data_IF_315413476729
#
_entry.id   IF_315413476729
#
_cell.length_a   1.000
_cell.length_b   1.000
_cell.length_c   1.000
_cell.angle_alpha   90.00
_cell.angle_beta   90.00
_cell.angle_gamma   90.00
#
_symmetry.space_group_name_H-M   'P 1'
#
loop_
_entity.id
_entity.type
_entity.pdbx_description
1 polymer ?
#
# COMPACT_ATOMS: atom_id res chain seq x y z
N UNK A 1 -4.89 -11.95 19.41
CA UNK A 1 -4.45 -11.93 20.19
C UNK A 1 -5.32 -11.29 21.19
N UNK A 2 -5.20 -11.20 22.47
CA UNK A 2 -6.59 -10.83 23.87
C UNK A 2 -6.18 -8.92 23.93
N UNK A 3 -7.51 -8.32 24.27
CA UNK A 3 -7.17 -7.02 24.71
C UNK A 3 -6.52 -6.58 26.00
N UNK A 4 -6.60 -7.94 27.07
CA UNK A 4 -5.64 -8.18 27.95
C UNK A 4 -4.27 -8.39 27.55
N UNK A 5 -3.84 -8.83 27.00
CA UNK A 5 -2.17 -8.76 26.27
C UNK A 5 -1.87 -7.15 25.61
N UNK A 6 -2.80 -6.63 25.00
CA UNK A 6 -2.56 -5.32 24.44
C UNK A 6 -1.91 -4.00 26.12
N UNK A 7 -3.18 -4.28 26.55
CA UNK A 7 -3.27 -3.62 28.02
C UNK A 7 -1.55 -3.61 28.61
N UNK A 8 -1.51 -4.95 29.13
CA UNK A 8 -0.25 -5.16 29.64
C UNK A 8 0.83 -5.37 29.11
N UNK A 9 0.84 -5.32 27.51
CA UNK A 9 1.91 -4.74 26.97
C UNK A 9 1.98 -3.40 26.83
N UNK A 10 1.35 -2.32 27.29
CA UNK A 10 0.87 -1.03 27.35
C UNK A 10 1.87 -0.59 28.83
N UNK A 11 1.54 -1.40 29.76
CA UNK A 11 2.00 -1.24 31.08
C UNK A 11 3.65 -1.77 31.24
N UNK A 12 3.62 -2.76 30.74
CA UNK A 12 4.84 -3.30 30.77
C UNK A 12 6.09 -1.92 29.82
N UNK A 13 5.95 -1.84 28.91
CA UNK A 13 6.47 -1.10 27.72
C UNK A 13 6.46 0.64 28.74
N UNK A 14 5.73 0.73 29.31
CA UNK A 14 5.29 2.01 29.95
C UNK A 14 4.86 3.84 28.78
N UNK A 15 3.48 3.00 28.12
CA UNK A 15 3.63 3.48 26.73
C UNK A 15 2.39 4.80 27.61
N UNK A 16 2.73 6.32 26.85
CA UNK A 16 2.19 7.62 27.48
C UNK A 16 1.05 7.66 26.36
N UNK A 17 0.62 7.55 25.36
CA UNK A 17 -0.24 7.36 24.34
C UNK A 17 -0.79 6.36 23.73
N UNK A 18 -2.02 6.72 23.22
CA UNK A 18 -2.57 5.20 22.02
C UNK A 18 -3.19 6.46 20.97
N UNK A 19 -2.46 5.84 20.13
CA UNK A 19 -2.65 6.25 18.42
C UNK A 19 -4.02 5.31 18.02
N UNK A 20 -5.42 5.84 17.50
CA UNK A 20 -6.34 5.48 17.03
C UNK A 20 -6.24 5.77 15.29
N UNK A 21 -5.84 4.68 14.23
CA UNK A 21 -6.01 4.86 13.04
C UNK A 21 -6.83 4.13 12.07
N UNK A 22 -7.41 4.89 11.02
CA UNK A 22 -8.64 4.70 10.44
C UNK A 22 -8.03 5.31 8.89
N UNK A 23 -8.58 4.69 8.14
CA UNK A 23 -8.52 5.36 6.57
C UNK A 23 -9.85 5.44 6.02
N UNK A 24 -9.80 6.69 5.28
CA UNK A 24 -10.61 7.38 4.60
C UNK A 24 -11.35 6.43 2.99
N UNK A 25 -12.02 7.11 2.39
CA UNK A 25 -12.57 6.82 0.77
C UNK A 25 -11.55 7.13 0.14
N UNK A 26 -10.83 7.92 -0.28
CA UNK A 26 -9.51 8.09 -1.16
C UNK A 26 -8.31 7.65 -0.64
N UNK A 27 -8.43 6.47 0.36
CA UNK A 27 -7.00 5.92 1.37
C UNK A 27 -5.63 6.72 2.22
N UNK A 28 -6.46 8.05 2.55
CA UNK A 28 -5.70 8.46 3.55
C UNK A 28 -5.92 7.85 4.54
N UNK A 29 -4.63 8.09 5.23
CA UNK A 29 -4.52 7.69 6.92
C UNK A 29 -4.75 8.33 7.59
N UNK A 30 -5.75 8.37 8.97
CA UNK A 30 -6.07 9.70 9.94
C UNK A 30 -5.76 8.89 11.15
N UNK A 31 -5.98 9.79 12.41
CA UNK A 31 -5.55 9.40 13.65
C UNK A 31 -6.61 10.00 14.93
N UNK A 32 -6.94 9.68 15.68
CA UNK A 32 -6.90 10.35 16.63
C UNK A 32 -5.88 9.75 18.13
N UNK A 33 -5.11 10.86 19.47
CA UNK A 33 -4.42 9.97 20.12
C UNK A 33 -4.76 10.24 21.34
N UNK A 34 -5.06 9.87 22.16
CA UNK A 34 -5.46 9.60 23.42
C UNK A 34 -4.32 9.31 25.03
N UNK A 35 -4.12 10.36 25.80
CA UNK A 35 -3.33 9.43 27.04
C UNK A 35 -3.79 7.99 27.31
N UNK A 36 -2.42 7.51 27.68
CA UNK A 36 -2.85 5.82 27.81
C UNK A 36 -3.96 5.65 28.89
N UNK A 37 -4.42 6.32 29.50
CA UNK A 37 -5.55 5.94 30.73
C UNK A 37 -7.11 6.37 29.91
N UNK A 38 -6.73 7.05 28.99
CA UNK A 38 -7.95 6.35 28.22
C UNK A 38 -8.62 4.69 27.48
N UNK A 39 -7.37 3.83 27.28
CA UNK A 39 -7.63 2.83 26.99
C UNK A 39 -7.45 1.94 27.75
N UNK A 40 -8.90 1.13 27.59
CA UNK A 40 -9.25 0.02 28.56
C UNK A 40 -9.99 -1.08 27.75
N UNK A 41 -10.49 -2.17 28.48
CA UNK A 41 -10.99 -3.12 27.87
C UNK A 41 -12.39 -2.55 27.72
N UNK A 42 -13.18 -1.87 27.72
CA UNK A 42 -13.89 -1.02 27.19
C UNK A 42 -13.80 -0.03 26.16
N UNK A 43 -12.81 0.62 26.05
CA UNK A 43 -12.51 1.43 24.40
C UNK A 43 -12.53 0.26 23.45
N UNK A 44 -12.26 -0.82 23.26
CA UNK A 44 -12.64 -1.88 22.28
C UNK A 44 -14.18 -2.61 22.32
N UNK A 45 -14.50 -1.84 22.99
CA UNK A 45 -16.10 -2.53 22.96
C UNK A 45 -16.89 -1.25 22.56
N UNK A 46 -16.98 0.48 22.65
CA UNK A 46 -17.38 0.89 23.05
C UNK A 46 -16.90 2.02 22.08
N UNK A 47 -15.52 1.48 21.60
CA UNK A 47 -14.77 2.72 20.47
C UNK A 47 -14.63 3.98 21.26
N UNK A 48 -13.63 4.88 20.37
CA UNK A 48 -13.36 6.28 20.67
C UNK A 48 -14.42 7.19 19.57
N UNK A 49 -15.10 8.60 20.10
CA UNK A 49 -16.17 9.19 19.54
C UNK A 49 -15.09 10.02 18.49
N UNK A 50 -15.48 10.47 17.09
CA UNK A 50 -15.24 11.56 16.37
C UNK A 50 -16.30 11.84 15.54
N UNK A 51 -15.89 13.55 14.64
CA UNK A 51 -16.83 13.71 13.81
C UNK A 51 -16.45 13.28 12.58
N UNK A 52 -17.62 12.61 11.98
CA UNK A 52 -17.79 11.91 10.86
C UNK A 52 -17.47 13.03 9.77
N UNK A 53 -17.82 13.77 9.97
CA UNK A 53 -18.85 15.05 8.91
C UNK A 53 -17.14 15.89 8.36
N UNK A 54 -16.32 16.00 9.26
CA UNK A 54 -15.08 16.54 8.89
C UNK A 54 -14.09 15.62 8.24
N UNK A 55 -14.97 14.58 7.60
CA UNK A 55 -14.30 13.75 6.76
C UNK A 55 -14.58 14.30 5.40
N UNK A 56 -14.01 14.63 4.28
CA UNK A 56 -14.66 14.41 2.90
C UNK A 56 -15.72 13.62 2.84
N UNK A 57 -16.78 14.01 1.95
CA UNK A 57 -17.13 12.76 1.12
C UNK A 57 -17.90 11.81 2.21
N UNK A 58 -17.37 11.63 3.83
CA UNK A 58 -18.06 10.64 4.29
C UNK A 58 -19.23 10.48 5.28
N UNK A 59 -19.45 11.75 5.76
CA UNK A 59 -20.85 11.81 6.71
C UNK A 59 -21.32 13.19 6.54
N UNK A 60 -22.83 13.34 6.76
CA UNK A 60 -23.58 14.76 6.94
C UNK A 60 -22.84 15.28 7.93
N UNK A 61 -23.14 16.35 8.01
CA UNK A 61 -23.11 17.67 9.39
C UNK A 61 -24.65 16.94 10.42
N UNK A 62 -25.58 16.46 9.91
CA UNK A 62 -26.78 15.83 10.42
C UNK A 62 -26.57 14.83 11.15
N UNK A 63 -25.43 13.56 11.09
CA UNK A 63 -24.86 12.41 11.45
C UNK A 63 -23.48 12.74 11.21
N UNK A 64 -23.44 13.01 12.10
CA UNK A 64 -21.40 13.54 12.07
C UNK A 64 -21.00 12.52 13.22
N UNK A 65 -21.69 11.66 14.31
CA UNK A 65 -20.71 11.53 15.39
C UNK A 65 -20.49 9.91 14.55
N UNK A 66 -19.48 9.64 15.17
CA UNK A 66 -19.25 8.25 14.34
C UNK A 66 -17.97 7.71 15.84
N UNK A 67 -18.02 6.34 15.59
CA UNK A 67 -17.32 5.52 16.45
C UNK A 67 -16.01 5.19 15.72
N UNK A 68 -14.70 5.30 16.41
CA UNK A 68 -13.86 4.38 16.28
C UNK A 68 -13.77 2.99 16.88
N UNK A 69 -13.58 1.73 16.70
CA UNK A 69 -13.42 0.34 17.35
C UNK A 69 -11.97 -0.21 17.49
N UNK A 70 -11.15 0.13 18.34
CA UNK A 70 -9.88 -0.74 17.88
C UNK A 70 -10.15 -2.18 17.42
N UNK A 71 -8.87 -2.61 16.50
CA UNK A 71 -8.75 -3.78 16.45
C UNK A 71 -7.86 -4.79 17.16
N UNK A 72 -7.81 -5.56 18.19
CA UNK A 72 -7.25 -6.33 18.87
C UNK A 72 -6.02 -7.23 18.42
N UNK A 73 -6.59 -7.05 16.95
CA UNK A 73 -5.91 -8.12 15.74
C UNK A 73 -4.44 -7.81 16.07
N UNK A 74 -4.15 -6.27 16.03
CA UNK A 74 -2.61 -5.96 15.79
C UNK A 74 -2.09 -4.60 16.10
N UNK A 75 -1.23 -4.76 16.80
CA UNK A 75 -1.00 -3.33 17.87
C UNK A 75 0.96 -3.57 17.80
N UNK A 76 1.57 -2.32 17.65
CA UNK A 76 2.95 -1.88 17.88
C UNK A 76 2.88 -0.64 17.83
N UNK A 77 4.32 -0.29 18.60
CA UNK A 77 4.87 0.99 19.09
C UNK A 77 5.07 1.90 17.80
N UNK A 78 4.59 3.09 17.75
CA UNK A 78 5.22 4.13 16.85
C UNK A 78 6.85 4.24 16.87
N UNK A 79 7.55 4.30 15.81
CA UNK A 79 8.95 4.38 16.24
C UNK A 79 9.34 5.79 15.85
N UNK A 80 8.26 6.62 15.28
CA UNK A 80 8.33 8.16 14.78
C UNK A 80 8.02 9.12 15.64
N UNK A 81 7.33 8.99 16.97
CA UNK A 81 6.80 9.74 18.37
C UNK A 81 8.08 9.39 19.21
N UNK A 82 8.06 10.83 19.69
CA UNK A 82 8.76 11.59 21.10
C UNK A 82 8.50 10.46 21.97
N UNK A 83 7.51 10.10 22.45
CA UNK A 83 7.17 9.83 23.62
C UNK A 83 6.67 8.30 23.08
N UNK A 84 6.57 7.04 23.79
CA UNK A 84 6.26 5.23 23.53
C UNK A 84 4.56 6.16 23.31
N UNK A 85 4.19 5.09 22.22
CA UNK A 85 2.83 5.66 21.75
C UNK A 85 2.41 4.54 20.86
N UNK A 86 1.46 3.48 21.51
CA UNK A 86 0.60 2.52 20.71
C UNK A 86 0.14 2.64 20.00
N UNK A 87 -0.03 2.19 18.79
CA UNK A 87 -0.45 2.14 17.80
C UNK A 87 -1.72 0.81 17.06
N UNK A 88 -2.87 1.21 17.26
CA UNK A 88 -4.28 0.39 16.87
C UNK A 88 -4.81 1.09 15.42
N UNK A 89 -5.34 -0.35 14.93
CA UNK A 89 -6.16 0.52 13.35
C UNK A 89 -7.36 0.14 14.23
N UNK A 90 -8.12 1.08 13.85
CA UNK A 90 -9.79 0.82 14.05
C UNK A 90 -10.33 0.36 12.59
N UNK A 91 -11.97 -0.27 13.44
CA UNK A 91 -12.89 -0.15 12.08
C UNK A 91 -13.92 1.11 12.78
N UNK A 92 -14.57 1.44 11.60
CA UNK A 92 -15.43 2.86 11.99
C UNK A 92 -16.82 1.97 11.90
N UNK A 93 -17.84 2.50 12.65
CA UNK A 93 -18.78 1.98 13.36
C UNK A 93 -20.05 3.27 13.35
N UNK A 94 -21.13 3.05 13.45
CA UNK A 94 -22.02 3.79 13.89
C UNK A 94 -22.55 3.72 15.42
N UNK A 95 -22.47 5.03 16.15
CA UNK A 95 -22.79 5.14 17.43
C UNK A 95 -24.11 4.30 17.75
N UNK A 96 -25.19 4.51 17.13
CA UNK A 96 -26.30 3.52 17.57
C UNK A 96 -26.85 2.46 17.41
N UNK A 97 -26.60 1.87 15.93
CA UNK A 97 -27.16 0.43 15.35
C UNK A 97 -25.71 -0.22 16.11
N UNK A 98 -24.28 0.32 16.19
CA UNK A 98 -23.10 -0.48 16.61
C UNK A 98 -22.72 -1.76 15.20
N UNK A 99 -23.40 -0.79 14.21
CA UNK A 99 -22.89 -1.20 13.33
C UNK A 99 -22.01 -0.75 12.19
N UNK A 100 -21.24 -1.76 11.48
CA UNK A 100 -19.86 -0.79 10.85
C UNK A 100 -20.27 -0.53 9.56
N UNK A 101 -19.80 0.91 9.37
CA UNK A 101 -19.95 2.06 8.70
C UNK A 101 -19.85 1.74 7.36
N UNK A 102 -20.75 2.03 6.70
CA UNK A 102 -20.69 1.38 5.57
C UNK A 102 -19.92 1.70 4.13
N UNK A 103 -19.46 3.01 4.08
CA UNK A 103 -18.81 3.61 3.53
C UNK A 103 -16.81 3.31 4.21
N UNK A 104 -16.98 2.70 5.66
CA UNK A 104 -15.74 2.26 6.17
C UNK A 104 -14.54 1.46 4.98
N UNK A 105 -13.65 1.86 4.28
CA UNK A 105 -12.92 0.91 3.39
C UNK A 105 -12.60 -0.37 4.00
N UNK A 106 -12.15 -0.09 5.01
CA UNK A 106 -11.60 -1.71 5.82
C UNK A 106 -12.46 -2.46 6.53
N UNK A 107 -13.77 -1.93 6.49
CA UNK A 107 -14.93 -2.85 6.75
C UNK A 107 -15.45 -3.38 5.24
N UNK A 108 -15.26 -2.99 4.19
CA UNK A 108 -15.52 -3.04 2.80
C UNK A 108 -14.78 -4.17 2.33
N UNK A 109 -13.40 -4.18 2.90
CA UNK A 109 -11.97 -5.44 2.83
C UNK A 109 -12.74 -6.92 3.66
N UNK A 110 -13.00 -6.64 5.10
CA UNK A 110 -13.72 -7.50 6.15
C UNK A 110 -14.78 -8.20 5.55
N UNK A 111 -16.22 -7.30 4.86
CA UNK A 111 -16.82 -7.73 4.14
C UNK A 111 -16.39 -8.47 3.04
N UNK A 112 -15.55 -8.48 1.97
CA UNK A 112 -14.89 -9.31 0.99
C UNK A 112 -14.29 -10.42 1.36
N UNK A 113 -13.55 -10.53 2.72
CA UNK A 113 -13.06 -11.46 3.12
C UNK A 113 -13.95 -12.78 3.42
N UNK A 114 -15.22 -11.93 4.27
CA UNK A 114 -16.26 -12.87 4.79
C UNK A 114 -17.17 -13.38 3.39
N UNK A 115 -17.41 -12.66 2.56
CA UNK A 115 -17.97 -13.27 1.23
C UNK A 115 -17.08 -14.43 0.31
N UNK A 116 -16.03 -14.40 0.35
CA UNK A 116 -15.39 -15.67 -0.15
C UNK A 116 -15.07 -16.47 0.70
N UNK A 117 -15.40 -16.57 1.97
CA UNK A 117 -15.70 -17.81 2.77
C UNK A 117 -17.13 -18.18 2.39
N UNK A 118 -18.60 -17.48 2.48
CA UNK A 118 -19.65 -17.48 2.11
C UNK A 118 -19.66 -18.89 0.80
N UNK A 119 -18.95 -18.13 -0.09
CA UNK A 119 -19.18 -18.46 -1.51
C UNK A 119 -18.39 -20.24 -1.52
N UNK A 120 -17.52 -20.55 -0.58
CA UNK A 120 -17.06 -21.80 0.03
C UNK A 120 -15.91 -22.02 -1.11
N UNK A 121 -15.45 -21.50 -2.04
CA UNK A 121 -14.65 -21.42 -3.21
C UNK A 121 -13.18 -21.10 -2.33
N UNK A 122 -12.93 -20.46 -1.58
CA UNK A 122 -11.72 -20.38 -0.54
C UNK A 122 -11.89 -19.78 0.61
N UNK A 123 -11.21 -20.16 1.75
CA UNK A 123 -11.17 -19.45 2.87
C UNK A 123 -10.54 -18.60 3.32
N UNK A 124 -8.98 -18.28 2.70
CA UNK A 124 -8.32 -17.36 2.50
C UNK A 124 -7.43 -16.72 1.05
N UNK A 125 -7.74 -15.38 0.98
CA UNK A 125 -7.39 -14.63 -0.43
C UNK A 125 -5.59 -14.07 0.24
N UNK A 126 -4.65 -14.52 -0.19
CA UNK A 126 -3.42 -13.77 -0.15
C UNK A 126 -3.20 -12.40 -1.33
N UNK A 127 -2.82 -11.75 -1.05
CA UNK A 127 -2.27 -10.23 -1.45
C UNK A 127 -0.73 -10.10 -1.10
N UNK A 128 0.32 -9.89 -2.45
CA UNK A 128 1.22 -9.29 -1.56
C UNK A 128 1.59 -7.88 -2.96
N UNK A 129 1.81 -6.46 -2.45
CA UNK A 129 1.62 -5.50 -3.30
C UNK A 129 3.23 -5.23 -3.30
N UNK A 130 3.85 -5.02 -4.88
CA UNK A 130 4.56 -4.56 -4.69
C UNK A 130 4.84 -2.87 -5.17
N UNK A 131 4.82 -2.07 -4.28
CA UNK A 131 4.43 -0.62 -4.16
C UNK A 131 6.00 -0.11 -4.40
N UNK A 132 6.00 0.39 -6.02
CA UNK A 132 7.15 1.71 -6.05
C UNK A 132 7.02 3.48 -5.41
N UNK A 133 7.77 3.48 -5.26
CA UNK A 133 7.57 5.33 -4.64
C UNK A 133 9.23 5.95 -5.10
N UNK A 134 8.95 7.30 -4.96
CA UNK A 134 9.78 8.12 -5.33
C UNK A 134 10.28 8.54 -4.19
N UNK A 135 11.76 9.59 -4.26
CA UNK A 135 11.96 10.08 -3.13
C UNK A 135 13.10 10.94 -3.54
N UNK A 136 12.61 12.21 -3.19
CA UNK A 136 13.21 13.69 -3.73
C UNK A 136 14.05 14.42 -2.32
N UNK A 137 14.46 15.10 -3.40
CA UNK A 137 15.61 15.75 -1.65
C UNK A 137 14.85 17.57 -1.73
N UNK A 138 14.08 17.98 -2.93
CA UNK A 138 13.33 18.99 -2.82
C UNK A 138 12.22 19.20 -4.35
N UNK A 139 10.72 19.04 -3.13
CA UNK A 139 9.47 19.77 -3.99
C UNK A 139 8.86 20.90 -4.11
N UNK A 140 8.76 21.81 -5.12
CA UNK A 140 7.96 22.78 -5.14
C UNK A 140 7.32 22.34 -6.42
N UNK A 141 5.82 23.04 -6.04
CA UNK A 141 5.15 23.16 -7.04
C UNK A 141 4.12 24.25 -6.47
N UNK A 142 3.50 25.02 -7.66
CA UNK A 142 2.35 25.80 -7.97
C UNK A 142 1.23 25.41 -8.33
N UNK A 143 0.41 25.97 -8.31
CA UNK A 143 -0.98 25.41 -8.97
C UNK A 143 -2.06 26.87 -8.64
N UNK A 144 -1.46 27.76 -9.46
CA UNK A 144 -2.59 29.67 -9.56
C UNK A 144 -3.52 29.32 -10.66
N UNK A 145 -4.97 30.29 -10.57
CA UNK A 145 -5.71 29.86 -11.16
C UNK A 145 -5.34 30.95 -12.59
N UNK A 146 -3.82 31.32 -12.77
CA UNK A 146 -3.09 31.52 -13.95
C UNK A 146 -1.78 31.00 -14.64
N UNK A 147 -1.49 30.36 -13.73
CA UNK A 147 0.21 29.57 -13.59
C UNK A 147 0.08 28.15 -12.99
N UNK A 148 0.69 27.08 -13.21
CA UNK A 148 1.38 26.10 -13.10
C UNK A 148 2.33 25.71 -13.31
N UNK A 149 3.70 24.71 -12.11
CA UNK A 149 4.27 24.16 -11.99
C UNK A 149 5.08 23.44 -10.91
N UNK A 150 5.76 22.76 -11.43
CA UNK A 150 6.52 22.26 -10.54
C UNK A 150 8.03 22.28 -11.15
N UNK A 151 9.05 21.93 -9.47
CA UNK A 151 10.20 22.03 -9.72
C UNK A 151 10.76 20.54 -8.40
N UNK A 152 11.60 19.48 -9.53
CA UNK A 152 12.01 17.86 -8.91
C UNK A 152 13.34 18.14 -8.45
N UNK A 153 14.04 17.94 -7.34
CA UNK A 153 15.26 17.81 -6.93
C UNK A 153 15.60 16.35 -6.40
N UNK A 154 16.71 15.85 -7.18
CA UNK A 154 17.63 15.01 -6.98
C UNK A 154 18.87 13.98 -7.06
N UNK A 155 20.04 14.36 -6.30
CA UNK A 155 21.28 13.61 -6.39
C UNK A 155 21.27 12.93 -8.04
N UNK A 156 20.85 12.10 -7.85
CA UNK A 156 20.69 11.22 -9.45
C UNK A 156 20.81 11.33 -10.68
N UNK A 157 19.45 12.54 -10.13
CA UNK A 157 19.16 13.40 -11.60
C UNK A 157 19.85 13.87 -12.68
N UNK A 158 20.08 13.63 -14.24
CA UNK A 158 20.49 14.20 -15.21
C UNK A 158 20.54 15.74 -15.22
N UNK A 159 19.55 16.44 -14.91
CA UNK A 159 18.89 18.20 -14.54
C UNK A 159 19.77 18.35 -13.42
N UNK A 160 20.24 17.83 -12.61
CA UNK A 160 20.53 18.01 -11.66
C UNK A 160 22.53 18.25 -11.15
N UNK A 161 23.12 18.04 -12.67
CA UNK A 161 24.37 18.30 -13.16
C UNK A 161 25.41 19.38 -13.00
N UNK A 162 24.26 20.30 -12.34
CA UNK A 162 25.00 21.71 -12.03
C UNK A 162 25.12 22.13 -10.43
N UNK A 163 24.49 20.79 -9.56
CA UNK A 163 24.97 20.79 -8.25
C UNK A 163 24.09 21.62 -7.23
N UNK A 164 24.13 21.95 -6.14
CA UNK A 164 23.00 22.93 -5.22
C UNK A 164 24.28 24.01 -4.69
N UNK A 165 24.01 24.74 -3.95
CA UNK A 165 24.66 25.67 -3.12
C UNK A 165 25.17 24.77 -2.25
N UNK A 166 26.45 25.06 -1.75
CA UNK A 166 27.26 24.08 -0.95
C UNK A 166 26.88 22.20 -1.08
N UNK A 167 26.75 21.94 -1.76
CA UNK A 167 26.52 20.66 -2.23
C UNK A 167 26.97 20.08 -4.13
N UNK A 168 28.19 20.24 -4.36
CA UNK A 168 28.36 20.16 -6.16
C UNK A 168 28.13 18.54 -6.11
N UNK A 169 27.73 18.81 -7.55
CA UNK A 169 27.74 17.88 -8.75
C UNK A 169 28.88 16.57 -8.68
N UNK A 170 28.99 15.08 -8.68
CA UNK A 170 29.84 14.29 -8.44
C UNK A 170 29.95 13.75 -9.79
N UNK A 171 29.00 14.10 -10.56
CA UNK A 171 28.83 13.42 -11.83
C UNK A 171 27.64 11.75 -11.77
N UNK A 172 27.57 11.33 -10.32
CA UNK A 172 27.07 9.80 -10.03
C UNK A 172 25.58 10.46 -10.54
N UNK A 173 25.41 10.29 -12.06
CA UNK A 173 23.45 10.80 -12.71
C UNK A 173 23.41 8.89 -12.92
N UNK A 174 22.05 9.02 -12.54
CA UNK A 174 21.29 7.88 -13.95
C UNK A 174 20.52 8.31 -15.12
N UNK A 175 20.83 7.61 -16.39
CA UNK A 175 20.34 8.09 -17.50
C UNK A 175 19.13 7.70 -17.15
N UNK A 176 18.20 8.18 -17.83
CA UNK A 176 17.03 7.98 -18.41
C UNK A 176 15.89 6.33 -18.35
N UNK A 177 15.75 6.11 -18.08
CA UNK A 177 15.42 4.54 -17.64
C UNK A 177 16.44 3.75 -17.54
N UNK A 178 17.50 3.97 -16.77
CA UNK A 178 18.71 3.03 -16.71
C UNK A 178 18.91 2.89 -14.94
N UNK A 179 18.13 2.82 -14.51
CA UNK A 179 17.63 3.01 -12.79
C UNK A 179 17.64 2.07 -12.08
N UNK A 180 17.56 0.58 -13.21
CA UNK A 180 17.12 -1.07 -12.54
C UNK A 180 18.52 -1.37 -11.89
N UNK A 181 18.53 -1.38 -10.22
CA UNK A 181 19.36 -2.49 -9.67
C UNK A 181 20.78 -1.68 -10.05
N UNK A 182 21.16 -0.41 -10.43
CA UNK A 182 22.49 0.10 -10.18
C UNK A 182 23.11 -0.33 -8.50
N UNK A 183 24.58 -0.41 -8.44
CA UNK A 183 25.21 -0.17 -7.20
C UNK A 183 25.68 1.36 -6.86
N UNK A 184 25.54 1.20 -5.14
CA UNK A 184 26.42 2.75 -4.98
C UNK A 184 27.94 2.69 -5.79
N UNK A 185 28.15 4.38 -6.00
CA UNK A 185 27.89 5.71 -5.27
C UNK A 185 26.63 6.04 -6.56
N UNK A 186 25.98 5.40 -7.77
CA UNK A 186 24.88 5.57 -8.01
C UNK A 186 23.84 5.72 -8.10
N UNK A 187 23.56 4.84 -6.96
CA UNK A 187 22.16 4.27 -5.73
C UNK A 187 22.59 5.30 -4.43
N UNK A 188 22.18 6.56 -4.38
CA UNK A 188 22.05 7.02 -3.18
C UNK A 188 20.96 6.91 -2.05
N UNK A 189 20.39 5.79 -2.42
CA UNK A 189 19.62 5.77 -1.67
C UNK A 189 19.33 4.21 -0.78
N UNK A 190 20.17 3.24 -0.89
CA UNK A 190 20.74 2.13 -0.42
C UNK A 190 20.25 2.10 1.20
N UNK A 191 21.00 3.21 1.82
CA UNK A 191 20.84 3.18 3.19
C UNK A 191 19.89 3.82 3.85
N UNK A 192 18.63 4.60 2.38
CA UNK A 192 17.37 4.81 2.90
C UNK A 192 16.39 3.75 2.79
N UNK A 193 16.55 3.20 2.28
CA UNK A 193 16.03 1.94 2.15
C UNK A 193 15.62 0.75 3.13
N UNK A 194 17.32 0.74 3.38
CA UNK A 194 17.47 0.09 4.56
C UNK A 194 16.87 0.15 5.93
N UNK A 195 17.04 1.45 6.05
CA UNK A 195 16.29 2.11 7.39
C UNK A 195 15.13 1.68 7.38
N UNK A 196 14.18 1.98 6.04
CA UNK A 196 12.92 1.68 6.23
C UNK A 196 12.36 0.28 6.46
N UNK A 197 13.29 -0.90 5.87
CA UNK A 197 13.39 -2.16 6.22
C UNK A 197 13.34 -2.61 7.51
N UNK A 198 14.63 -1.72 8.67
CA UNK A 198 14.43 -2.23 9.83
C UNK A 198 13.59 -0.98 10.54
N UNK A 199 12.52 -0.45 10.77
CA UNK A 199 11.59 0.37 10.85
C UNK A 199 10.61 -0.71 10.19
N UNK A 200 10.15 -0.94 9.48
CA UNK A 200 8.95 -2.25 8.91
C UNK A 200 9.47 -3.40 10.04
N UNK A 201 10.41 -3.40 10.32
CA UNK A 201 10.53 -4.89 11.11
C UNK A 201 10.26 -4.59 12.44
N UNK A 202 10.46 -3.70 12.89
CA UNK A 202 10.14 -3.10 14.24
C UNK A 202 7.97 -2.70 14.28
N UNK A 203 8.05 -2.98 13.57
CA UNK A 203 6.41 -2.72 13.63
C UNK A 203 5.84 -3.91 13.03
N UNK A 204 6.58 -5.17 12.92
CA UNK A 204 5.77 -6.90 12.50
C UNK A 204 6.44 -7.01 10.91
N UNK A 205 6.29 -6.16 10.37
CA UNK A 205 6.67 -6.60 8.46
C UNK A 205 7.76 -6.84 8.30
N UNK A 206 7.87 -7.95 7.72
CA UNK A 206 9.03 -8.55 7.49
C UNK A 206 8.90 -8.19 5.71
N UNK A 207 10.31 -7.68 5.80
CA UNK A 207 10.91 -7.04 3.90
C UNK A 207 11.44 -8.36 3.33
N UNK A 208 11.52 -8.59 2.46
CA UNK A 208 12.27 -9.51 1.56
C UNK A 208 13.21 -9.24 0.85
N UNK A 209 12.91 -7.96 -0.35
CA UNK A 209 13.67 -7.47 -0.86
C UNK A 209 14.06 -5.41 -0.92
N UNK A 210 14.70 -5.06 -1.30
CA UNK A 210 14.48 -3.40 -2.06
C UNK A 210 15.80 -3.53 -2.83
N UNK A 211 15.41 -2.28 -3.70
CA UNK A 211 16.25 -1.66 -4.71
C UNK A 211 15.93 -0.26 -5.10
N UNK A 212 16.46 0.08 -6.37
CA UNK A 212 16.34 1.26 -6.64
C UNK A 212 15.61 0.93 -8.14
N UNK A 213 14.57 1.33 -8.43
CA UNK A 213 14.05 0.83 -10.02
C UNK A 213 14.23 1.52 -11.12
N UNK A 214 14.29 1.09 -12.14
CA UNK A 214 14.03 1.57 -13.55
C UNK A 214 13.93 3.13 -13.72
N UNK A 215 13.55 3.79 -13.01
CA UNK A 215 13.40 5.57 -13.16
C UNK A 215 14.24 5.73 -12.98
N UNK A 216 15.05 7.47 -13.68
CA UNK A 216 16.55 8.11 -13.29
C UNK A 216 16.41 8.65 -12.17
N UNK A 217 15.44 8.84 -11.25
CA UNK A 217 15.89 9.77 -10.27
C UNK A 217 15.10 9.21 -8.81
N UNK A 218 16.05 8.53 -7.85
CA UNK A 218 15.37 8.21 -6.56
C UNK A 218 13.73 7.54 -6.63
N UNK A 219 13.64 6.51 -7.74
CA UNK A 219 12.59 5.52 -7.71
C UNK A 219 12.79 4.58 -7.22
N UNK A 220 12.74 4.27 -6.13
CA UNK A 220 12.38 2.84 -5.03
C UNK A 220 11.04 1.54 -5.10
N UNK A 221 11.71 0.40 -5.05
CA UNK A 221 10.87 -0.73 -4.48
C UNK A 221 11.66 -1.30 -3.32
N UNK A 222 10.66 -1.55 -2.24
CA UNK A 222 10.54 -2.36 -0.84
C UNK A 222 9.75 -3.14 -0.76
N UNK A 223 10.20 -4.99 -0.82
CA UNK A 223 9.22 -5.94 -1.04
C UNK A 223 8.88 -5.97 0.18
N UNK A 224 7.32 -6.48 0.02
CA UNK A 224 7.65 -7.06 1.80
C UNK A 224 6.75 -8.49 2.14
N UNK A 225 6.59 -8.77 2.67
CA UNK A 225 6.04 -10.29 2.66
C UNK A 225 4.32 -10.26 2.72
N UNK A 226 3.81 -11.49 1.61
CA UNK A 226 2.31 -11.33 1.64
C UNK A 226 1.65 -11.43 2.88
N UNK A 227 0.68 -11.60 2.70
CA UNK A 227 -0.30 -12.24 4.17
C UNK A 227 -1.79 -11.80 3.54
N UNK A 228 -3.11 -12.24 4.29
CA UNK A 228 -4.19 -12.32 3.87
C UNK A 228 -4.45 -10.64 2.92
N UNK A 229 -5.44 -11.00 2.71
CA UNK A 229 -6.15 -9.15 1.90
C UNK A 229 -6.23 -8.23 2.93
N UNK A 230 -6.64 -8.49 4.00
CA UNK A 230 -7.20 -7.66 4.68
C UNK A 230 -5.26 -7.24 5.79
N UNK A 231 -5.00 -8.09 6.25
CA UNK A 231 -3.95 -7.53 6.63
C UNK A 231 -2.89 -6.87 5.96
N UNK A 232 -2.70 -7.42 4.46
CA UNK A 232 -1.54 -6.43 3.67
C UNK A 232 -1.94 -5.34 3.36
N UNK A 233 -3.59 -5.39 3.23
CA UNK A 233 -3.94 -3.23 3.03
C UNK A 233 -3.68 -3.04 4.58
N UNK A 234 -3.79 -3.33 5.87
CA UNK A 234 -3.23 -2.82 6.78
C UNK A 234 -1.33 -2.50 6.87
N UNK A 235 -1.14 -3.66 6.21
CA UNK A 235 0.76 -3.70 6.05
C UNK A 235 0.66 -2.30 5.09
N UNK A 236 0.26 -2.28 4.09
CA UNK A 236 0.78 -1.65 3.04
C UNK A 236 0.29 0.18 3.66
N UNK A 237 -0.81 0.56 4.17
CA UNK A 237 -1.15 1.74 5.13
C UNK A 237 0.22 2.35 5.90
N UNK A 238 0.75 1.02 6.93
CA UNK A 238 1.73 1.32 7.54
C UNK A 238 3.31 1.19 6.60
N UNK A 239 3.14 0.59 5.76
CA UNK A 239 4.53 1.01 4.27
C UNK A 239 4.99 2.05 4.67
N UNK A 240 3.62 2.64 3.98
CA UNK A 240 3.19 4.22 2.90
C UNK A 240 3.57 5.01 4.35
N UNK A 241 3.47 4.77 5.65
CA UNK A 241 3.72 5.89 6.65
C UNK A 241 5.05 5.69 6.96
N UNK A 242 5.59 4.66 7.30
CA UNK A 242 6.90 4.58 7.61
C UNK A 242 8.49 4.95 6.44
N UNK A 243 7.82 4.71 5.15
CA UNK A 243 8.47 5.33 3.91
C UNK A 243 8.76 6.97 3.96
N UNK A 244 7.46 7.93 4.53
CA UNK A 244 7.10 9.09 4.44
C UNK A 244 8.03 9.35 5.74
N UNK A 245 7.75 9.14 6.58
CA UNK A 245 8.64 9.47 7.79
C UNK A 245 10.00 9.30 7.83
N UNK A 246 10.73 8.19 7.38
CA UNK A 246 12.07 7.81 7.50
C UNK A 246 12.67 8.72 6.55
N UNK A 247 11.74 8.95 5.29
CA UNK A 247 12.13 10.45 4.52
C UNK A 247 12.07 11.47 4.74
N UNK A 248 11.37 11.96 5.91
CA UNK A 248 11.28 13.40 6.58
C UNK A 248 12.98 13.50 7.90
N UNK A 249 13.05 11.86 8.26
CA UNK A 249 14.00 12.10 8.75
C UNK A 249 15.52 12.38 8.21
N UNK A 250 15.77 11.97 6.53
CA UNK A 250 16.83 11.97 5.71
C UNK A 250 16.41 13.57 5.29
N UNK A 251 15.37 14.47 5.89
CA UNK A 251 15.39 15.96 4.99
C UNK A 251 14.72 15.73 3.19
N UNK A 252 14.02 14.43 3.00
CA UNK A 252 13.83 14.08 1.78
C UNK A 252 12.13 13.82 1.81
N UNK A 253 11.70 14.78 0.65
CA UNK A 253 10.14 13.86 0.25
C UNK A 253 10.06 12.46 -0.25
N UNK A 254 9.12 12.01 0.33
CA UNK A 254 8.86 10.40 -0.44
C UNK A 254 7.26 10.74 -1.10
N UNK A 255 6.93 10.45 -2.34
CA UNK A 255 5.97 10.25 -3.08
C UNK A 255 5.29 8.98 -3.79
N UNK A 256 4.10 8.59 -3.36
CA UNK A 256 3.80 7.57 -4.27
C UNK A 256 2.56 7.81 -5.37
N UNK A 257 2.87 8.70 -6.11
CA UNK A 257 2.16 9.66 -7.31
C UNK A 257 2.75 8.61 -8.43
N UNK A 258 1.86 8.08 -8.95
CA UNK A 258 1.85 6.91 -10.19
C UNK A 258 2.84 7.73 -11.04
N UNK A 259 3.17 8.75 -11.52
CA UNK A 259 3.44 9.53 -12.59
C UNK A 259 4.12 11.15 -12.41
N UNK A 260 4.89 11.09 -11.45
CA UNK A 260 6.07 12.31 -10.96
C UNK A 260 6.76 12.93 -11.97
N UNK A 261 7.38 11.78 -12.84
CA UNK A 261 8.09 12.22 -14.24
C UNK A 261 7.71 12.43 -15.05
N UNK A 262 7.69 12.80 -16.52
CA UNK A 262 7.61 13.09 -17.36
C UNK A 262 8.38 12.57 -18.61
N UNK A 263 8.01 11.80 -19.33
CA UNK A 263 9.20 11.10 -20.03
C UNK A 263 9.66 10.18 -19.41
N UNK A 264 9.79 9.19 -18.18
CA UNK A 264 10.56 8.37 -17.69
C UNK A 264 9.53 7.40 -16.94
N UNK A 265 9.76 5.96 -15.96
CA UNK A 265 8.62 5.18 -15.88
C UNK A 265 7.87 5.73 -14.38
N UNK A 266 7.48 5.25 -14.00
CA UNK A 266 6.65 6.03 -12.84
C UNK A 266 6.03 4.40 -12.17
N UNK A 267 5.65 4.92 -10.87
CA UNK A 267 5.08 4.03 -10.00
C UNK A 267 4.12 3.25 -10.28
N UNK A 268 4.51 1.87 -10.52
CA UNK A 268 3.13 0.94 -9.91
C UNK A 268 3.08 0.30 -8.81
N UNK A 269 2.02 -0.66 -8.63
CA UNK A 269 1.89 -1.68 -7.55
C UNK A 269 1.19 -2.75 -7.81
N UNK A 270 1.77 -3.26 -8.46
CA UNK A 270 1.77 -4.91 -8.74
C UNK A 270 1.05 -5.92 -7.78
N UNK A 271 0.03 -6.35 -7.90
CA UNK A 271 -0.83 -6.97 -6.94
C UNK A 271 -0.67 -8.83 -7.11
N UNK A 272 0.43 -8.87 -6.45
CA UNK A 272 0.31 -10.67 -6.56
C UNK A 272 -0.99 -11.06 -5.30
N UNK A 273 -1.50 -12.09 -6.17
CA UNK A 273 -3.17 -12.86 -5.93
C UNK A 273 -2.72 -14.53 -5.49
N UNK A 274 -3.43 -15.30 -4.85
CA UNK A 274 -3.41 -16.64 -4.63
C UNK A 274 -4.65 -16.39 -3.91
N UNK A 275 -5.69 -17.40 -3.70
CA UNK A 275 -6.37 -18.38 -3.41
C UNK A 275 -6.19 -19.66 -2.93
N UNK A 276 -6.40 -20.09 -1.18
CA UNK A 276 -6.67 -21.02 -0.59
C UNK A 276 -7.41 -21.48 0.42
N UNK A 277 -7.47 -22.56 0.04
CA UNK A 277 -8.52 -23.62 1.28
C UNK A 277 -8.28 -24.84 2.11
N UNK A 278 -8.28 -24.53 3.15
CA UNK A 278 -7.67 -25.85 3.90
C UNK A 278 -6.11 -26.00 3.90
N UNK A 279 -5.61 -24.97 3.72
CA UNK A 279 -4.56 -24.29 3.63
C UNK A 279 -3.51 -25.22 2.50
N UNK A 280 -4.32 -25.64 1.46
CA UNK A 280 -3.81 -25.89 0.30
C UNK A 280 -4.16 -24.68 -0.53
N UNK A 281 -3.38 -24.31 -1.78
CA UNK A 281 -3.04 -23.63 -2.59
C UNK A 281 -4.06 -24.24 -3.68
N UNK A 282 -4.77 -23.27 -4.24
CA UNK A 282 -5.90 -23.30 -5.60
C UNK A 282 -5.23 -22.71 -6.49
N UNK A 283 -3.86 -22.37 -6.77
CA UNK A 283 -3.86 -22.05 -8.12
C UNK A 283 -3.10 -22.65 -9.22
N UNK A 284 -2.19 -23.61 -8.07
CA UNK A 284 -1.42 -24.62 -8.52
C UNK A 284 -2.05 -25.44 -9.92
N UNK A 285 -1.83 -25.80 -10.73
CA UNK A 285 -2.51 -27.23 -11.80
C UNK A 285 -1.58 -27.24 -12.98
N UNK A 286 -2.05 -28.02 -14.00
CA UNK A 286 -1.74 -28.64 -15.32
C UNK A 286 -1.66 -27.94 -16.57
N UNK A 287 -2.57 -26.99 -16.16
CA UNK A 287 -3.02 -25.98 -17.51
C UNK A 287 -1.56 -25.34 -17.77
N UNK A 288 -2.12 -24.42 -19.12
CA UNK A 288 -1.12 -23.10 -19.50
C UNK A 288 -0.16 -22.74 -18.16
N UNK A 289 1.10 -22.34 -18.06
CA UNK A 289 1.97 -22.18 -17.27
C UNK A 289 1.85 -22.68 -15.36
N UNK A 290 1.40 -23.19 -15.67
CA UNK A 290 1.37 -24.73 -14.49
C UNK A 290 -0.32 -24.04 -13.27
N UNK A 291 -1.51 -23.24 -14.65
CA UNK A 291 -2.43 -22.85 -13.69
C UNK A 291 -3.10 -23.69 -13.50
N UNK A 292 -4.37 -24.29 -12.40
CA UNK A 292 -5.63 -24.68 -12.15
C UNK A 292 -6.75 -23.73 -12.40
N UNK A 293 -7.98 -24.71 -13.32
CA UNK A 293 -8.86 -23.82 -13.80
C UNK A 293 -9.33 -22.61 -12.81
N UNK A 294 -9.52 -23.12 -11.41
CA UNK A 294 -9.74 -22.01 -10.71
C UNK A 294 -8.95 -20.51 -10.20
N UNK A 295 -7.85 -20.91 -11.10
CA UNK A 295 -6.57 -19.42 -11.32
C UNK A 295 -7.46 -19.02 -12.87
N UNK A 296 -7.43 -19.69 -13.82
CA UNK A 296 -8.14 -19.50 -15.15
C UNK A 296 -9.19 -18.75 -15.06
N UNK A 297 -10.27 -19.13 -13.93
CA UNK A 297 -11.53 -18.20 -13.75
C UNK A 297 -11.51 -17.24 -13.44
N UNK A 298 -10.65 -17.22 -12.12
CA UNK A 298 -9.95 -15.98 -11.32
C UNK A 298 -9.83 -14.77 -12.63
N UNK A 299 -8.63 -15.39 -13.13
CA UNK A 299 -8.17 -14.51 -14.38
C UNK A 299 -9.15 -13.54 -15.27
N UNK A 300 -9.69 -14.90 -15.73
CA UNK A 300 -11.25 -14.49 -16.56
C UNK A 300 -11.60 -13.26 -15.87
N UNK A 301 -12.29 -13.18 -14.66
CA UNK A 301 -12.95 -12.55 -14.01
C UNK A 301 -12.43 -11.08 -13.62
N UNK A 302 -11.22 -11.21 -13.39
CA UNK A 302 -9.96 -10.16 -13.32
C UNK A 302 -9.84 -9.15 -14.71
N UNK A 303 -9.83 -9.93 -16.04
CA UNK A 303 -9.80 -9.02 -17.34
C UNK A 303 -11.03 -8.95 -17.61
N UNK A 304 -12.78 -9.49 -17.27
CA UNK A 304 -13.75 -9.14 -17.65
C UNK A 304 -14.25 -8.06 -16.76
N UNK A 305 -13.89 -7.60 -15.69
CA UNK A 305 -13.97 -6.59 -14.83
C UNK A 305 -12.79 -5.31 -14.61
N UNK A 306 -11.66 -5.40 -15.56
CA UNK A 306 -10.79 -4.94 -15.63
C UNK A 306 -10.51 -2.72 -15.73
N UNK A 307 -11.90 -2.64 -16.49
CA UNK A 307 -12.22 -1.24 -16.25
C UNK A 307 -12.33 -0.87 -14.83
N UNK A 308 -13.73 -1.53 -14.36
CA UNK A 308 -14.32 -1.22 -13.25
C UNK A 308 -12.99 -1.58 -12.24
N UNK A 309 -11.98 -1.79 -11.94
CA UNK A 309 -11.50 -2.27 -11.11
C UNK A 309 -10.01 -1.75 -10.81
N UNK A 310 -9.95 -0.31 -12.26
CA UNK A 310 -9.48 0.34 -12.67
C UNK A 310 -9.31 2.14 -11.86
N UNK A 311 -10.89 1.78 -11.90
CA UNK A 311 -11.47 3.00 -10.98
C UNK A 311 -11.19 2.97 -9.25
N UNK A 312 -10.96 1.90 -8.92
CA UNK A 312 -10.06 1.99 -7.51
C UNK A 312 -9.00 1.78 -7.19
N UNK A 313 -8.53 1.05 -8.62
CA UNK A 313 -7.15 0.72 -8.09
C UNK A 313 -5.99 1.19 -9.18
N UNK A 314 -6.53 2.33 -9.95
CA UNK A 314 -5.54 3.72 -10.54
C UNK A 314 -6.31 4.59 -10.82
N UNK A 315 -6.56 5.04 -9.15
CA UNK A 315 -7.90 6.11 -9.13
C UNK A 315 -7.88 7.53 -9.60
N UNK A 316 -6.64 7.93 -9.78
CA UNK A 316 -6.46 9.63 -10.14
C UNK A 316 -6.01 9.70 -11.48
N UNK A 317 -5.89 10.90 -12.48
CA UNK A 317 -5.99 11.40 -13.56
C UNK A 317 -4.36 10.99 -13.65
N UNK A 318 -3.43 11.06 -12.90
CA UNK A 318 -1.68 10.99 -12.98
C UNK A 318 -1.85 9.37 -12.96
N UNK A 319 -2.71 8.46 -12.41
CA UNK A 319 -2.76 7.32 -12.49
C UNK A 319 -3.03 6.33 -14.23
N UNK A 320 -3.22 7.19 -15.08
CA UNK A 320 -3.51 6.94 -16.58
C UNK A 320 -2.30 7.72 -17.25
N UNK A 321 -1.53 8.28 -16.69
CA UNK A 321 -0.42 9.14 -17.25
C UNK A 321 0.81 8.08 -16.91
N UNK A 322 0.49 6.95 -15.77
CA UNK A 322 1.57 5.62 -16.08
C UNK A 322 1.13 4.59 -17.05
N UNK A 323 -0.04 4.52 -17.26
CA UNK A 323 -0.55 3.66 -18.00
C UNK A 323 -0.99 3.44 -19.85
N UNK A 324 0.78 3.93 -19.53
CA UNK A 324 1.02 4.50 -21.20
C UNK A 324 2.03 3.54 -22.31
N UNK A 325 2.04 2.94 -23.34
CA UNK A 325 3.36 2.35 -24.10
C UNK A 325 4.63 2.77 -23.77
N UNK A 326 5.47 1.90 -23.53
CA UNK A 326 7.00 2.38 -23.60
C UNK A 326 7.56 2.36 -21.88
N UNK A 327 6.73 1.67 -21.22
CA UNK A 327 7.40 2.28 -19.73
C UNK A 327 6.81 1.15 -18.53
N UNK A 328 6.97 -0.22 -19.30
CA UNK A 328 6.62 -1.17 -18.50
C UNK A 328 5.47 -1.17 -17.86
N UNK A 329 4.42 -0.27 -18.34
CA UNK A 329 3.27 -0.21 -17.40
C UNK A 329 2.15 -1.11 -18.39
N UNK A 330 1.55 -2.07 -17.54
CA UNK A 330 0.64 -2.73 -18.57
C UNK A 330 -0.67 -1.68 -19.48
N UNK A 331 -0.43 -2.03 -21.14
CA UNK A 331 -1.45 -1.47 -21.66
C UNK A 331 -2.05 -3.03 -22.46
N UNK A 332 -1.90 -4.15 -22.28
CA UNK A 332 -3.02 -5.08 -22.75
C UNK A 332 -3.54 -5.79 -21.90
N UNK A 333 -5.06 -5.75 -21.94
CA UNK A 333 -6.10 -6.85 -21.16
C UNK A 333 -5.94 -8.24 -21.73
N UNK A 334 -5.02 -8.75 -21.17
CA UNK A 334 -4.27 -10.19 -21.83
C UNK A 334 -3.81 -10.68 -20.44
N UNK A 335 -3.49 -11.84 -20.49
CA UNK A 335 -2.37 -12.56 -19.41
C UNK A 335 -1.26 -13.72 -20.14
N UNK A 336 -0.07 -13.27 -19.47
CA UNK A 336 0.69 -14.36 -20.01
C UNK A 336 2.14 -14.38 -19.00
N UNK A 337 2.33 -15.56 -19.73
CA UNK A 337 3.95 -16.08 -18.33
C UNK A 337 4.84 -15.62 -19.20
N UNK A 338 5.61 -14.65 -18.00
CA UNK A 338 6.64 -13.18 -17.98
C UNK A 338 6.60 -12.65 -18.63
N UNK A 339 5.59 -11.93 -19.31
CA UNK A 339 5.14 -10.98 -20.27
C UNK A 339 4.94 -9.94 -19.29
N UNK A 340 5.72 -8.63 -19.34
CA UNK A 340 5.60 -7.47 -18.44
C UNK A 340 4.57 -6.57 -19.06
N UNK A 341 4.12 -6.41 -20.34
CA UNK A 341 3.41 -5.83 -20.81
C UNK A 341 1.82 -6.04 -20.71
N UNK A 342 1.86 -7.74 -20.51
CA UNK A 342 0.17 -7.97 -20.10
C UNK A 342 -0.42 -7.44 -18.74
N UNK A 343 -1.36 -6.72 -18.95
CA UNK A 343 -2.72 -6.88 -17.47
C UNK A 343 -2.03 -7.86 -15.98
N UNK A 344 -1.63 -9.00 -16.92
CA UNK A 344 -1.86 -10.15 -15.61
C UNK A 344 -0.76 -10.89 -16.03
N UNK A 345 0.72 -10.93 -15.12
CA UNK A 345 1.64 -12.01 -15.77
C UNK A 345 1.79 -12.85 -14.38
N UNK A 346 1.76 -14.33 -15.08
CA UNK A 346 2.33 -15.78 -14.59
C UNK A 346 3.69 -15.25 -13.78
N UNK A 347 4.36 -15.54 -12.76
CA UNK A 347 5.09 -15.29 -12.63
C UNK A 347 6.03 -17.29 -12.55
N UNK A 348 7.03 -17.39 -13.14
CA UNK A 348 7.39 -18.67 -13.27
C UNK A 348 9.04 -18.86 -13.06
N UNK A 349 9.01 -18.01 -11.39
CA UNK A 349 10.27 -18.37 -11.43
C UNK A 349 10.65 -19.78 -9.85
N UNK A 350 9.32 -20.43 -9.87
CA UNK A 350 9.52 -21.65 -8.82
C UNK A 350 8.43 -22.26 -9.58
N UNK A 351 8.75 -23.96 -9.37
CA UNK A 351 8.05 -24.90 -9.90
C UNK A 351 7.08 -25.03 -8.70
N UNK A 352 7.23 -24.75 -7.44
CA UNK A 352 6.79 -25.06 -5.97
C UNK A 352 5.45 -24.84 -6.16
N UNK A 353 3.83 -25.72 -6.15
CA UNK A 353 2.92 -25.47 -6.21
C UNK A 353 2.17 -23.94 -5.07
N UNK A 354 2.88 -24.32 -3.60
CA UNK A 354 2.19 -23.05 -3.27
C UNK A 354 2.78 -21.46 -3.46
N UNK A 355 3.99 -21.61 -4.25
CA UNK A 355 4.05 -20.05 -4.57
C UNK A 355 3.48 -19.70 -5.83
N UNK A 356 2.88 -20.93 -6.42
CA UNK A 356 1.91 -20.47 -7.46
C UNK A 356 1.01 -19.33 -7.29
N UNK A 357 1.00 -18.17 -8.18
CA UNK A 357 0.28 -17.11 -7.97
C UNK A 357 0.42 -16.28 -9.37
N UNK A 358 -1.18 -14.96 -9.38
CA UNK A 358 -0.64 -14.06 -10.72
C UNK A 358 -0.35 -13.08 -9.84
N UNK A 359 -0.13 -11.85 -10.67
CA UNK A 359 0.24 -10.31 -10.77
C UNK A 359 -0.47 -9.86 -11.21
N UNK A 360 -1.24 -9.28 -11.11
CA UNK A 360 -2.21 -7.91 -11.59
C UNK A 360 -1.32 -6.66 -11.73
N UNK A 361 -1.04 -6.08 -12.83
CA UNK A 361 -0.34 -5.43 -13.04
C UNK A 361 -0.64 -3.55 -12.92
N UNK A 362 -2.29 -3.31 -13.36
CA UNK A 362 -2.27 -2.04 -13.76
C UNK A 362 -2.92 -1.43 -11.91
N UNK A 363 -2.95 -1.60 -11.15
CA UNK A 363 -3.22 -0.86 -9.72
C UNK A 363 -1.35 0.10 -9.64
N UNK A 364 -2.17 1.15 -9.26
CA UNK A 364 -0.42 1.98 -8.53
C UNK A 364 -1.15 2.17 -7.20
N UNK A 365 0.50 2.50 -6.64
CA UNK A 365 -0.07 2.71 -5.30
C UNK A 365 -0.23 4.39 -4.56
N UNK A 366 -0.92 4.38 -5.13
CA UNK A 366 -2.19 6.30 -4.73
C UNK A 366 -3.57 5.21 -4.48
N UNK A 367 -3.79 3.93 -4.96
CA UNK A 367 -5.08 3.56 -4.69
C UNK A 367 -5.44 3.86 -3.30
N UNK A 368 -6.53 3.05 -2.42
CA UNK A 368 -6.75 2.87 -1.27
C UNK A 368 -6.89 1.36 -1.16
N UNK A 369 -5.66 1.10 -0.40
CA UNK A 369 -5.64 -0.81 -0.58
C UNK A 369 -6.67 -1.61 -0.27
N UNK A 370 -7.76 -1.15 0.84
CA UNK A 370 -8.87 -2.27 1.46
C UNK A 370 -10.13 -1.89 0.09
N UNK A 371 -10.32 -0.87 -0.61
CA UNK A 371 -10.78 -0.87 -2.04
C UNK A 371 -10.90 -1.49 -2.93
N UNK A 372 -8.85 -1.11 -3.25
CA UNK A 372 -8.61 -1.79 -4.56
C UNK A 372 -8.80 -3.64 -4.74
N UNK A 373 -8.48 -4.26 -2.89
CA UNK A 373 -7.96 -5.29 -3.58
C UNK A 373 -9.29 -6.40 -3.44
N UNK A 374 -10.13 -5.22 -2.16
CA UNK A 374 -11.70 -5.97 -2.50
C UNK A 374 -12.16 -5.95 -3.94
N UNK A 375 -11.92 -5.04 -5.13
CA UNK A 375 -12.54 -5.02 -6.08
C UNK A 375 -11.99 -6.10 -7.13
N UNK A 376 -10.66 -6.42 -6.97
CA UNK A 376 -9.57 -7.24 -7.25
C UNK A 376 -10.28 -8.85 -6.78
N UNK A 377 -10.70 -8.81 -5.80
CA UNK A 377 -10.85 -10.62 -5.37
C UNK A 377 -12.15 -10.47 -5.48
N UNK A 378 -13.24 -9.58 -5.24
CA UNK A 378 -14.89 -9.81 -5.67
C UNK A 378 -14.79 -9.94 -7.38
N UNK A 379 -13.72 -9.35 -8.44
CA UNK A 379 -14.17 -9.60 -9.51
C UNK A 379 -13.70 -11.01 -9.67
N UNK A 380 -12.26 -11.52 -9.61
CA UNK A 380 -12.21 -13.21 -9.81
C UNK A 380 -12.91 -13.96 -9.49
N UNK A 381 -14.12 -13.58 -8.48
CA UNK A 381 -14.55 -14.77 -7.65
C UNK A 381 -16.06 -14.52 -8.24
N UNK A 382 -16.68 -13.28 -9.18
CA UNK A 382 -17.55 -14.08 -10.73
C UNK A 382 -16.65 -14.38 -12.11
#
# INVERSE_FOLDING_TARGET
>A
MSVKSILKFAEDEGVAYVNVRFTDLVGAWHHLTFPIEELSERSFEEGFGFDGSSLRGWASIHESDMLLVPDAYRYWLDPFMADKTLCLIADVVDPISKEGYWLDPRGVARRAESYLKFTGVADTANFGPEAEFFVFDDVRFHNDPHTAGFALDNPEATWNSKGREGAPSLGYHIRNKEGYVPLPPLDTLQDFRAEVANELKKVGIQVECHHHEVATAGQCEIDFRFSTMLGTADNLQIFKYTVRNVARRHGKGATFMPKPLYGDNGSGMHCHQSLWKNEKPLFAGDGYAGLSDTARWYIGGLLKHAAAIVAFAAPTTNSYKRLVPGFEAPVNLAYSARNRSAAIRIPMFSTNPKLKRLEFRPPDPSCNPYLAFSAMLMAGLD
#
